data_IF_954266833483
#
_entry.id   IF_954266833483
#
_cell.length_a   1.000
_cell.length_b   1.000
_cell.length_c   1.000
_cell.angle_alpha   90.00
_cell.angle_beta   90.00
_cell.angle_gamma   90.00
#
_symmetry.space_group_name_H-M   'P 1'
#
loop_
_entity.id
_entity.type
_entity.pdbx_description
1 polymer ?
#
# COMPACT_ATOMS: atom_id res chain seq x y z
N UNK A 1 11.67 11.81 6.19
CA UNK A 1 11.83 10.51 6.21
C UNK A 1 11.07 10.36 7.71
N UNK A 2 10.48 9.16 8.01
CA UNK A 2 9.77 8.71 8.93
C UNK A 2 10.18 6.94 8.80
N UNK A 3 10.67 6.72 10.33
CA UNK A 3 10.96 5.37 10.80
C UNK A 3 10.02 4.58 11.59
N UNK A 4 9.10 4.07 11.28
CA UNK A 4 7.93 3.18 12.40
C UNK A 4 8.94 2.33 12.45
N UNK A 5 9.15 1.56 14.28
CA UNK A 5 9.16 0.09 14.27
C UNK A 5 7.30 -0.45 14.19
N UNK A 6 7.47 -1.73 13.82
CA UNK A 6 6.62 -3.00 13.69
C UNK A 6 6.86 -3.95 14.35
N UNK A 7 6.77 -4.87 13.93
CA UNK A 7 6.60 -6.24 14.84
C UNK A 7 7.69 -7.01 14.48
N UNK A 8 8.54 -7.71 15.69
CA UNK A 8 9.31 -8.36 15.67
C UNK A 8 10.60 -7.43 15.73
N UNK A 9 10.59 -5.61 16.00
CA UNK A 9 11.69 -5.24 15.77
C UNK A 9 12.16 -4.31 13.98
N UNK A 10 10.99 -5.10 13.47
CA UNK A 10 11.16 -4.50 11.56
C UNK A 10 11.10 -2.99 11.94
N UNK A 11 11.48 -2.58 11.13
CA UNK A 11 11.49 -0.73 10.60
C UNK A 11 10.84 -0.94 9.33
N UNK A 12 9.07 0.22 9.50
CA UNK A 12 9.14 0.61 8.07
C UNK A 12 9.42 1.87 7.85
N UNK A 13 10.43 2.37 6.90
CA UNK A 13 10.64 3.56 6.17
C UNK A 13 9.76 4.02 4.98
N UNK A 14 9.51 5.15 5.30
CA UNK A 14 8.37 5.97 4.29
C UNK A 14 8.94 7.60 4.60
N UNK A 15 8.42 8.38 3.43
CA UNK A 15 7.98 9.59 3.19
C UNK A 15 7.33 10.52 4.74
N UNK A 16 7.87 11.41 4.98
CA UNK A 16 7.12 12.15 5.78
C UNK A 16 5.64 12.77 5.92
N UNK A 17 5.22 12.89 4.49
CA UNK A 17 4.27 13.49 3.74
C UNK A 17 2.99 12.49 3.91
N UNK A 18 3.22 11.03 4.17
CA UNK A 18 1.97 9.96 3.72
C UNK A 18 1.27 10.12 4.93
N UNK A 19 0.01 9.41 4.77
CA UNK A 19 -0.58 9.39 6.31
C UNK A 19 -0.91 8.05 6.23
N UNK A 20 -0.34 7.78 7.99
CA UNK A 20 -0.70 6.51 8.71
C UNK A 20 -2.28 6.03 8.79
N UNK A 21 -3.03 5.15 8.08
CA UNK A 21 -4.38 4.85 7.82
C UNK A 21 -4.64 4.43 9.40
N UNK A 22 -3.70 3.16 10.15
CA UNK A 22 -4.64 2.89 11.20
C UNK A 22 -2.41 2.37 12.29
N UNK A 23 -2.38 3.78 12.90
CA UNK A 23 -1.20 3.27 13.38
C UNK A 23 -1.09 2.42 14.83
N UNK A 24 -1.74 2.21 15.26
CA UNK A 24 -2.43 1.15 16.44
C UNK A 24 -1.72 -0.02 16.27
N UNK A 25 -1.83 -0.21 14.65
CA UNK A 25 -1.64 -1.77 14.35
C UNK A 25 -0.50 -2.27 14.12
N UNK A 26 0.74 -0.84 14.28
CA UNK A 26 2.08 -0.94 14.27
C UNK A 26 3.00 -2.11 14.87
N UNK A 27 2.71 -2.23 15.93
CA UNK A 27 3.06 -3.11 16.94
C UNK A 27 2.89 -4.78 16.83
N UNK A 28 1.96 -5.08 15.84
CA UNK A 28 2.18 -6.46 15.45
C UNK A 28 1.71 -6.57 14.34
N UNK A 29 2.25 -5.35 13.27
CA UNK A 29 2.39 -5.87 11.68
C UNK A 29 3.37 -6.31 11.32
N UNK A 30 3.42 -7.62 10.30
CA UNK A 30 4.23 -8.48 9.99
C UNK A 30 4.80 -7.30 8.35
N UNK A 31 4.15 -6.34 7.60
CA UNK A 31 4.29 -5.55 6.72
C UNK A 31 3.42 -4.38 6.80
N UNK A 32 3.76 -3.51 5.89
CA UNK A 32 2.94 -2.53 5.00
C UNK A 32 2.78 -1.98 3.91
N UNK A 33 2.12 -1.73 3.20
CA UNK A 33 1.21 -1.28 1.87
C UNK A 33 1.10 0.05 1.75
N UNK A 34 1.14 0.55 0.65
CA UNK A 34 0.88 1.79 0.12
C UNK A 34 -0.62 1.76 -0.52
N UNK A 35 -1.52 2.96 -0.12
CA UNK A 35 -2.51 3.16 -0.55
C UNK A 35 -2.23 4.53 -2.11
N UNK A 36 -2.26 3.98 -2.67
CA UNK A 36 -1.78 5.70 -4.04
C UNK A 36 -3.21 5.31 -5.05
N UNK A 37 -3.55 6.60 -5.81
CA UNK A 37 -3.60 7.01 -6.34
C UNK A 37 -3.11 6.91 -8.03
N UNK A 38 -3.72 5.89 -9.02
CA UNK A 38 -3.19 6.13 -10.42
C UNK A 38 -3.79 7.45 -10.90
N UNK A 39 -2.80 8.22 -11.82
CA UNK A 39 -2.86 9.38 -11.63
C UNK A 39 -2.77 10.60 -10.83
N UNK A 40 -2.48 10.27 -9.43
CA UNK A 40 -2.94 10.86 -7.97
C UNK A 40 -2.56 12.32 -8.03
N UNK A 41 -1.44 12.75 -9.10
CA UNK A 41 -0.73 13.74 -9.09
C UNK A 41 -1.95 15.23 -10.09
N UNK A 42 -2.87 14.28 -10.96
CA UNK A 42 -3.58 15.29 -11.40
C UNK A 42 -4.94 15.42 -10.16
N UNK A 43 -4.96 14.51 -9.36
CA UNK A 43 -6.28 14.84 -7.65
C UNK A 43 -5.79 15.50 -6.57
N UNK A 44 -4.19 15.59 -6.80
CA UNK A 44 -3.42 15.95 -5.86
C UNK A 44 -3.29 15.07 -4.56
N UNK A 45 -3.29 13.77 -4.80
CA UNK A 45 -3.95 12.72 -3.95
C UNK A 45 -2.52 12.22 -3.27
N UNK A 46 -2.64 12.62 -1.72
CA UNK A 46 -1.49 11.80 -0.72
C UNK A 46 -1.43 10.07 -1.10
N UNK A 47 -0.07 9.88 -0.54
CA UNK A 47 0.11 8.16 -0.51
C UNK A 47 -0.28 7.98 1.19
N UNK A 48 -0.73 6.92 1.44
CA UNK A 48 -1.10 6.31 2.75
C UNK A 48 -0.36 5.41 3.06
N UNK A 49 0.17 4.86 3.82
CA UNK A 49 0.47 3.90 4.92
C UNK A 49 -0.63 2.73 5.73
N UNK A 50 -0.54 1.38 5.19
CA UNK A 50 -1.59 0.95 5.96
C UNK A 50 -0.32 -0.57 6.41
N UNK A 51 -0.94 -0.50 7.99
CA UNK A 51 -0.10 -1.33 8.80
C UNK A 51 -0.86 -2.92 8.53
N UNK A 52 -0.22 -4.16 8.19
CA UNK A 52 -0.94 -5.89 7.96
C UNK A 52 -0.17 -6.33 8.74
N UNK A 53 -0.69 -7.05 9.37
CA UNK A 53 -0.71 -8.67 10.31
C UNK A 53 -0.29 -9.79 9.23
N UNK A 54 -1.32 -9.66 8.15
CA UNK A 54 -0.64 -10.70 7.06
C UNK A 54 0.40 -10.25 5.78
N UNK A 55 0.79 -11.42 4.95
CA UNK A 55 1.38 -10.77 3.72
C UNK A 55 0.63 -10.90 2.79
N UNK A 56 -1.01 -10.67 2.74
CA UNK A 56 -1.68 -10.28 1.64
C UNK A 56 -2.85 -9.31 2.16
N UNK A 57 -3.39 -8.66 1.41
CA UNK A 57 -4.58 -8.11 1.97
C UNK A 57 -6.16 -8.94 1.19
N UNK A 58 -7.32 -9.21 1.91
CA UNK A 58 -7.88 -9.69 1.60
C UNK A 58 -9.07 -8.75 0.81
N UNK A 59 -10.15 -9.07 0.02
CA UNK A 59 -10.84 -8.45 -0.94
C UNK A 59 -12.01 -7.39 0.30
N UNK A 60 -11.66 -7.88 1.45
CA UNK A 60 -12.98 -6.92 2.94
C UNK A 60 -11.83 -6.27 3.37
N UNK A 61 -9.98 -6.76 3.36
CA UNK A 61 -9.40 -5.72 3.95
C UNK A 61 -9.32 -4.38 3.03
N UNK A 62 -9.18 -4.79 1.55
CA UNK A 62 -9.04 -3.45 0.64
C UNK A 62 -10.06 -2.74 0.67
N UNK A 63 -11.37 -2.90 0.55
CA UNK A 63 -12.75 -1.84 0.72
C UNK A 63 -12.17 -1.34 1.78
N UNK A 64 -11.97 -1.60 3.52
CA UNK A 64 -12.20 -1.62 4.27
C UNK A 64 -10.94 -0.55 4.44
N UNK A 65 -9.57 -0.69 3.86
CA UNK A 65 -8.41 0.83 4.28
C UNK A 65 -8.73 1.09 2.85
N UNK A 66 -9.22 1.42 1.89
CA UNK A 66 -10.02 2.69 1.17
C UNK A 66 -11.08 3.55 1.78
N UNK A 67 -11.75 2.60 2.50
CA UNK A 67 -13.20 3.85 3.27
C UNK A 67 -12.12 4.09 4.38
N UNK A 68 -11.34 3.99 5.18
CA UNK A 68 -10.57 4.47 6.09
C UNK A 68 -9.57 5.67 5.57
N UNK A 69 -8.77 5.37 4.39
CA UNK A 69 -8.12 6.33 3.74
C UNK A 69 -9.03 7.36 3.51
N UNK A 70 -10.05 7.38 3.01
CA UNK A 70 -11.14 8.45 2.65
C UNK A 70 -11.71 9.13 4.02
N UNK A 71 -12.09 8.19 4.62
CA UNK A 71 -12.15 9.04 6.35
C UNK A 71 -11.27 10.02 6.46
N UNK A 72 -9.88 9.35 6.32
CA UNK A 72 -8.84 10.35 6.49
C UNK A 72 -8.48 11.89 5.41
N UNK A 73 -8.81 11.38 3.96
CA UNK A 73 -8.94 12.44 3.06
C UNK A 73 -10.14 12.57 2.38
N UNK A 74 -11.04 12.70 2.60
CA UNK A 74 -12.60 13.20 1.91
C UNK A 74 -12.77 13.06 0.43
N UNK A 75 -11.70 13.35 -0.18
CA UNK A 75 -11.53 13.73 -2.03
C UNK A 75 -11.65 12.12 -2.03
N UNK A 76 -11.01 11.53 -1.75
CA UNK A 76 -10.87 10.10 -2.32
C UNK A 76 -12.49 9.12 -2.46
N UNK A 77 -13.06 9.79 -1.76
CA UNK A 77 -14.89 9.12 -2.36
C UNK A 77 -14.85 9.53 -3.41
N UNK A 78 -14.95 10.95 -4.05
CA UNK A 78 -14.83 11.17 -5.40
C UNK A 78 -13.80 10.79 -6.37
N UNK A 79 -13.12 10.21 -5.91
CA UNK A 79 -11.97 9.49 -6.61
C UNK A 79 -12.48 7.71 -7.21
N UNK A 80 -12.88 6.96 -5.82
CA UNK A 80 -13.09 6.31 -6.07
C UNK A 80 -14.56 6.23 -6.90
N UNK A 81 -15.51 6.59 -6.98
CA UNK A 81 -16.48 6.90 -8.05
C UNK A 81 -16.76 7.23 -9.00
N UNK A 82 -15.12 7.79 -9.76
CA UNK A 82 -14.26 8.02 -11.02
C UNK A 82 -13.93 6.76 -11.41
N UNK A 83 -14.04 5.44 -10.47
CA UNK A 83 -12.88 4.39 -11.28
C UNK A 83 -14.16 3.97 -12.39
N UNK A 84 -13.26 3.08 -13.19
CA UNK A 84 -14.13 2.75 -14.62
C UNK A 84 -13.59 1.28 -14.55
N UNK A 85 -14.79 0.25 -14.29
CA UNK A 85 -14.43 -1.18 -14.53
C UNK A 85 -14.27 -1.57 -15.75
N UNK A 86 -12.97 -2.47 -16.18
CA UNK A 86 -13.23 -3.22 -17.53
C UNK A 86 -14.32 -4.02 -17.86
N UNK A 87 -15.06 -3.61 -18.71
CA UNK A 87 -15.73 -4.15 -19.87
C UNK A 87 -15.23 -5.55 -21.22
N UNK A 88 -15.70 -6.61 -20.53
CA UNK A 88 -14.94 -7.83 -21.52
C UNK A 88 -15.60 -7.88 -22.42
N UNK A 89 -15.24 -8.03 -24.22
CA UNK A 89 -15.32 -8.37 -24.94
C UNK A 89 -16.08 -9.61 -24.93
N UNK A 90 -16.88 -10.07 -26.23
CA UNK A 90 -16.05 -12.09 -26.46
C UNK A 90 -15.23 -12.34 -26.89
N UNK A 91 -13.94 -12.16 -27.17
CA UNK A 91 -12.74 -12.11 -27.60
C UNK A 91 -12.05 -11.89 -26.64
N UNK A 92 -12.03 -11.65 -24.99
CA UNK A 92 -11.28 -11.18 -23.82
C UNK A 92 -10.91 -10.28 -23.91
N UNK A 93 -10.96 -9.58 -24.80
CA UNK A 93 -10.62 -8.23 -24.25
C UNK A 93 -11.08 -7.11 -23.82
N UNK A 94 -10.69 -6.03 -23.21
CA UNK A 94 -10.93 -4.65 -22.57
C UNK A 94 -11.67 -4.33 -23.91
N UNK A 95 -13.27 -3.64 -24.10
CA UNK A 95 -13.67 -2.81 -24.78
C UNK A 95 -13.75 -1.49 -24.75
N UNK A 96 -14.04 -1.55 -23.58
CA UNK A 96 -13.39 0.25 -22.98
C UNK A 96 -12.31 0.55 -22.19
N UNK A 97 -11.06 -0.05 -23.22
CA UNK A 97 -9.86 0.19 -22.59
C UNK A 97 -9.37 1.60 -22.12
N UNK A 98 -9.45 2.43 -23.45
CA UNK A 98 -9.29 3.87 -23.08
C UNK A 98 -9.62 4.47 -22.13
N UNK A 99 -11.16 3.84 -21.50
CA UNK A 99 -11.54 4.53 -20.67
C UNK A 99 -10.89 4.14 -19.04
N UNK A 100 -10.39 2.66 -19.06
CA UNK A 100 -10.03 2.22 -17.38
C UNK A 100 -8.87 2.61 -17.60
N UNK A 101 -7.94 2.77 -18.87
CA UNK A 101 -6.13 3.62 -18.81
C UNK A 101 -6.79 5.10 -18.33
N UNK A 102 -7.27 5.98 -18.73
CA UNK A 102 -7.36 7.48 -18.54
C UNK A 102 -8.00 7.37 -16.81
N UNK A 103 -9.16 6.70 -16.48
CA UNK A 103 -9.74 6.50 -15.24
C UNK A 103 -8.42 6.59 -13.94
N UNK A 104 -9.01 7.18 -13.09
CA UNK A 104 -8.27 6.99 -11.72
C UNK A 104 -8.51 5.49 -11.45
N UNK A 105 -8.00 5.11 -10.44
CA UNK A 105 -7.63 3.99 -9.71
C UNK A 105 -6.87 3.98 -8.09
N UNK A 106 -7.92 3.68 -7.09
CA UNK A 106 -7.27 3.44 -6.19
C UNK A 106 -6.65 2.17 -5.73
N UNK A 107 -5.20 1.92 -5.80
CA UNK A 107 -4.77 0.33 -5.87
C UNK A 107 -4.12 1.05 -3.97
N UNK A 108 -3.82 -0.79 -3.50
CA UNK A 108 -3.29 -1.20 -2.33
C UNK A 108 -1.97 -2.15 -2.67
N UNK A 109 -0.98 -1.87 -2.47
CA UNK A 109 -0.05 -2.38 -3.14
C UNK A 109 1.36 -2.67 -1.50
N UNK A 110 1.46 -3.71 -1.53
CA UNK A 110 2.82 -3.97 -0.46
C UNK A 110 3.89 -3.30 -0.61
N UNK A 111 4.67 -2.88 -0.10
CA UNK A 111 5.75 -2.20 0.43
C UNK A 111 7.12 -3.85 0.62
N UNK A 112 8.09 -3.62 -0.09
CA UNK A 112 9.17 -4.34 -0.66
C UNK A 112 10.19 -4.47 0.76
N UNK A 113 10.54 -5.81 0.93
CA UNK A 113 11.06 -5.68 2.04
C UNK A 113 12.88 -5.33 1.57
N UNK A 114 14.02 -4.72 2.06
CA UNK A 114 14.51 -4.03 1.30
C UNK A 114 16.02 -5.46 1.58
N UNK A 115 15.77 -6.40 2.14
CA UNK A 115 16.22 -7.85 1.71
C UNK A 115 15.95 -8.72 0.37
N UNK A 116 14.60 -8.35 -0.13
CA UNK A 116 14.64 -9.11 -1.20
C UNK A 116 13.77 -8.27 -2.27
N UNK A 117 14.11 -6.79 -1.96
CA UNK A 117 14.02 -6.34 -3.50
C UNK A 117 15.21 -6.31 -4.27
N UNK A 118 15.16 -6.66 -5.89
CA UNK A 118 16.05 -6.67 -7.02
C UNK A 118 15.73 -5.13 -7.01
N UNK A 119 15.10 -3.91 -6.67
CA UNK A 119 15.21 -3.35 -7.31
C UNK A 119 16.24 -2.11 -6.55
N UNK A 120 17.06 -1.29 -7.11
CA UNK A 120 18.07 -0.26 -6.60
C UNK A 120 16.61 1.09 -5.99
N UNK A 121 15.92 1.44 -6.53
CA UNK A 121 15.08 2.17 -6.01
C UNK A 121 13.52 1.73 -5.72
N UNK A 122 13.41 2.21 -4.42
CA UNK A 122 11.98 1.70 -3.85
C UNK A 122 10.70 2.34 -4.32
N UNK A 123 9.65 1.94 -4.60
CA UNK A 123 8.79 2.75 -4.94
C UNK A 123 8.22 4.05 -3.61
N UNK A 124 8.12 5.15 -4.40
CA UNK A 124 8.10 6.25 -3.42
C UNK A 124 9.46 6.44 -2.28
N UNK A 125 10.38 5.79 -2.20
CA UNK A 125 11.58 5.51 -1.52
C UNK A 125 10.91 5.03 0.41
N UNK A 126 10.10 4.36 0.00
CA UNK A 126 9.11 3.38 1.06
C UNK A 126 9.57 1.98 0.91
N UNK A 127 9.80 1.28 2.20
CA UNK A 127 10.27 -0.07 2.44
C UNK A 127 10.17 -0.60 3.86
N UNK A 128 10.61 -1.78 3.93
CA UNK A 128 10.15 -2.66 5.43
C UNK A 128 11.64 -3.07 5.36
N UNK A 129 12.22 -2.75 6.47
CA UNK A 129 13.66 -3.63 7.27
C UNK A 129 13.47 -4.02 8.47
N UNK A 130 14.03 -5.37 7.89
CA UNK A 130 14.15 -6.53 8.62
C UNK A 130 15.25 -6.31 9.93
N UNK A 131 14.75 -6.57 11.14
CA UNK A 131 15.82 -6.76 12.27
C UNK A 131 16.40 -8.00 12.04
N UNK A 132 17.82 -7.91 12.50
CA UNK A 132 18.52 -9.38 12.21
C UNK A 132 18.00 -10.51 13.13
N UNK A 133 17.98 -11.50 12.68
CA UNK A 133 17.27 -12.75 13.05
C UNK A 133 18.12 -13.08 14.46
N UNK A 134 17.79 -13.15 15.43
CA UNK A 134 19.23 -13.32 16.38
C UNK A 134 19.12 -14.75 15.81
N UNK A 135 20.67 -15.36 15.84
CA UNK A 135 21.11 -16.14 15.61
C UNK A 135 21.07 -17.29 17.11
N UNK A 136 19.96 -18.39 17.16
CA UNK A 136 19.67 -19.46 18.21
C UNK A 136 20.91 -19.48 18.91
N UNK A 137 21.03 -19.37 20.10
CA UNK A 137 22.55 -20.52 20.94
C UNK A 137 21.93 -21.40 20.69
N UNK A 138 22.60 -22.49 19.49
CA UNK A 138 22.61 -23.97 19.33
C UNK A 138 22.63 -24.72 20.36
N UNK A 139 21.62 -24.92 21.35
CA UNK A 139 21.97 -25.75 22.53
C UNK A 139 22.82 -27.15 21.71
N UNK A 140 24.13 -27.01 21.74
CA UNK A 140 24.84 -28.48 21.75
C UNK A 140 24.19 -29.81 22.75
#
# INVERSE_FOLDING_TARGET
MHLAEIANRDVVEFPDEWFVINPESAATAHSAHVVEVKHGARYNAPHFLYYCMGDAISAEEHDLIRKTAASMWPKLYHIIDMEVEPVYGDDGRIDNLHEVADAPCVGVFKLPDLSDSPYEDYPFDAKVIRAPKAIGSGDE
#
